data_IF_877899377528
#
_entry.id   IF_877899377528
#
_cell.length_a   1.000
_cell.length_b   1.000
_cell.length_c   1.000
_cell.angle_alpha   90.00
_cell.angle_beta   90.00
_cell.angle_gamma   90.00
#
_symmetry.space_group_name_H-M   'P 1'
#
loop_
_entity.id
_entity.type
_entity.pdbx_description
1 polymer ?
#
# COMPACT_ATOMS: atom_id res chain seq x y z
N UNK A 1 -5.23 -25.48 -1.96
CA UNK A 1 -4.65 -24.15 -2.06
C UNK A 1 -5.06 -23.07 -3.24
N UNK A 2 -5.76 -22.09 -2.23
CA UNK A 2 -6.22 -20.93 -3.42
C UNK A 2 -4.74 -19.89 -3.08
N UNK A 3 -5.19 -19.94 -4.64
CA UNK A 3 -4.36 -18.94 -5.35
C UNK A 3 -4.86 -17.47 -5.65
N UNK A 4 -3.65 -16.68 -5.25
CA UNK A 4 -3.92 -15.14 -4.93
C UNK A 4 -3.88 -14.62 -6.87
N UNK A 5 -3.43 -15.43 -7.74
CA UNK A 5 -3.31 -14.77 -9.49
C UNK A 5 -4.60 -13.98 -9.69
N UNK A 6 -5.67 -14.23 -9.64
CA UNK A 6 -6.77 -13.46 -9.77
C UNK A 6 -6.51 -12.02 -9.01
N UNK A 7 -6.20 -11.51 -8.19
CA UNK A 7 -6.39 -10.58 -7.17
C UNK A 7 -5.19 -9.67 -7.52
N UNK A 8 -4.02 -10.43 -7.81
CA UNK A 8 -3.05 -9.65 -8.03
C UNK A 8 -2.79 -9.20 -9.43
N UNK A 9 -3.35 -10.27 -10.45
CA UNK A 9 -3.70 -9.57 -11.93
C UNK A 9 -4.69 -8.41 -11.97
N UNK A 10 -6.12 -8.33 -11.11
CA UNK A 10 -7.18 -7.44 -10.94
C UNK A 10 -6.09 -6.24 -10.52
N UNK A 11 -5.30 -5.92 -9.33
CA UNK A 11 -4.53 -4.99 -8.87
C UNK A 11 -3.76 -4.35 -10.31
N UNK A 12 -3.02 -5.14 -11.06
CA UNK A 12 -2.47 -4.59 -11.84
C UNK A 12 -3.24 -4.44 -13.23
N UNK A 13 -4.34 -4.47 -13.17
CA UNK A 13 -5.07 -4.43 -14.37
C UNK A 13 -5.25 -4.85 -15.58
N UNK A 14 -4.71 -6.08 -15.49
CA UNK A 14 -4.43 -6.95 -16.45
C UNK A 14 -5.66 -8.15 -17.18
N UNK A 15 -5.39 -8.35 -17.93
CA UNK A 15 -7.27 -9.02 -18.49
C UNK A 15 -5.79 -11.08 -18.64
N UNK A 16 -6.80 -11.45 -18.47
CA UNK A 16 -6.21 -13.37 -18.30
C UNK A 16 -5.32 -13.29 -19.95
N UNK A 17 -5.68 -12.93 -21.20
CA UNK A 17 -5.05 -12.60 -22.21
C UNK A 17 -3.54 -12.20 -22.43
N UNK A 18 -3.58 -10.72 -21.23
CA UNK A 18 -2.75 -9.74 -21.19
C UNK A 18 -1.36 -11.00 -20.34
N UNK A 19 -1.88 -11.56 -19.21
CA UNK A 19 -1.15 -12.43 -18.14
C UNK A 19 -0.61 -13.73 -19.25
N UNK A 20 -1.45 -14.28 -19.80
CA UNK A 20 -0.93 -15.56 -21.17
C UNK A 20 0.35 -14.95 -21.94
N UNK A 21 -0.18 -13.90 -22.48
CA UNK A 21 0.99 -13.38 -23.43
C UNK A 21 2.55 -12.92 -22.67
N UNK A 22 2.23 -12.44 -21.76
CA UNK A 22 3.81 -12.79 -20.69
C UNK A 22 4.28 -13.35 -20.46
N UNK A 23 3.47 -14.67 -20.42
CA UNK A 23 4.44 -16.14 -19.70
C UNK A 23 5.18 -16.28 -20.16
N UNK A 24 6.05 -16.80 -20.14
CA UNK A 24 7.50 -17.77 -20.72
C UNK A 24 7.49 -19.29 -20.37
N UNK A 25 7.31 -19.96 -21.40
CA UNK A 25 6.85 -19.93 -22.88
C UNK A 25 5.24 -19.18 -22.97
N UNK A 26 4.97 -18.47 -23.53
CA UNK A 26 3.32 -18.11 -23.71
C UNK A 26 2.34 -19.04 -23.97
N UNK A 27 0.98 -18.98 -22.77
CA UNK A 27 0.24 -19.67 -23.03
C UNK A 27 -1.22 -19.31 -23.11
N UNK A 28 -2.43 -19.97 -22.69
CA UNK A 28 -3.57 -19.32 -23.17
C UNK A 28 -4.45 -18.54 -21.87
N UNK A 29 -5.20 -17.81 -22.26
CA UNK A 29 -6.25 -16.85 -21.07
C UNK A 29 -7.02 -18.04 -20.45
N UNK A 30 -7.65 -19.14 -21.27
CA UNK A 30 -7.81 -20.62 -20.46
C UNK A 30 -7.05 -21.14 -19.49
N UNK A 31 -5.69 -21.29 -19.90
CA UNK A 31 -4.65 -22.04 -18.80
C UNK A 31 -4.35 -20.90 -17.65
N UNK A 32 -4.92 -19.68 -17.56
CA UNK A 32 -4.37 -18.59 -16.48
C UNK A 32 -6.04 -18.60 -15.77
N UNK A 33 -7.22 -18.90 -16.48
CA UNK A 33 -8.13 -19.12 -15.95
C UNK A 33 -8.18 -20.33 -15.49
N UNK A 34 -7.98 -21.56 -15.68
CA UNK A 34 -7.92 -22.69 -14.86
C UNK A 34 -7.34 -22.90 -13.54
N UNK A 35 -6.01 -22.08 -13.83
CA UNK A 35 -5.01 -21.96 -12.57
C UNK A 35 -5.71 -20.86 -11.37
N UNK A 36 -6.44 -19.96 -12.15
CA UNK A 36 -7.37 -19.15 -11.16
C UNK A 36 -8.24 -19.57 -10.08
N UNK A 37 -9.11 -20.23 -10.88
CA UNK A 37 -10.16 -21.46 -10.55
C UNK A 37 -9.59 -22.72 -9.78
N UNK A 38 -8.65 -22.67 -9.70
CA UNK A 38 -8.18 -24.20 -8.56
C UNK A 38 -8.40 -25.29 -9.48
N UNK A 39 -9.18 -25.37 -10.99
CA UNK A 39 -9.42 -26.01 -11.65
C UNK A 39 -7.94 -27.51 -12.08
N UNK A 40 -6.94 -26.61 -12.16
CA UNK A 40 -5.66 -27.15 -12.57
C UNK A 40 -4.68 -26.93 -11.33
N UNK A 41 -3.92 -28.37 -11.13
CA UNK A 41 -2.81 -28.27 -10.02
C UNK A 41 -1.39 -27.09 -10.13
N UNK A 42 -1.56 -26.18 -9.23
CA UNK A 42 -0.63 -25.10 -9.56
C UNK A 42 1.10 -25.41 -9.17
N UNK A 43 1.79 -26.29 -10.13
CA UNK A 43 3.20 -26.40 -9.96
C UNK A 43 3.96 -25.13 -9.62
N UNK A 44 4.88 -25.86 -8.93
CA UNK A 44 5.92 -25.10 -8.53
C UNK A 44 6.35 -24.00 -9.98
N UNK A 45 6.55 -24.86 -10.91
CA UNK A 45 7.09 -24.07 -12.67
C UNK A 45 6.46 -23.00 -12.78
N UNK A 46 5.17 -23.54 -12.76
CA UNK A 46 3.48 -22.50 -12.80
C UNK A 46 3.60 -21.64 -12.44
N UNK A 47 3.88 -21.35 -10.70
CA UNK A 47 3.64 -20.86 -9.85
C UNK A 47 5.05 -19.31 -10.50
N UNK A 48 6.35 -20.00 -10.62
CA UNK A 48 6.94 -19.14 -10.83
C UNK A 48 6.95 -18.07 -12.34
N UNK A 49 6.15 -19.24 -13.17
CA UNK A 49 6.02 -18.21 -14.74
C UNK A 49 5.23 -17.37 -14.59
N UNK A 50 4.04 -17.53 -13.84
CA UNK A 50 3.03 -16.44 -13.49
C UNK A 50 3.45 -15.17 -12.64
N UNK A 51 3.89 -15.39 -12.02
CA UNK A 51 5.04 -14.70 -11.21
C UNK A 51 5.44 -13.47 -11.88
N UNK A 52 6.57 -13.99 -12.48
CA UNK A 52 7.07 -13.61 -13.59
C UNK A 52 6.52 -12.33 -14.72
N UNK A 53 5.55 -13.54 -15.45
CA UNK A 53 4.47 -12.55 -15.78
C UNK A 53 3.21 -11.46 -15.28
N UNK A 54 3.60 -11.84 -14.01
CA UNK A 54 2.98 -10.81 -13.00
C UNK A 54 3.68 -9.74 -12.56
N UNK A 55 5.38 -9.90 -12.91
CA UNK A 55 5.92 -9.03 -12.15
C UNK A 55 6.02 -8.86 -10.44
N UNK A 56 5.74 -9.62 -9.96
CA UNK A 56 5.78 -10.27 -8.35
C UNK A 56 6.65 -11.35 -7.67
N UNK A 57 6.61 -11.28 -6.45
CA UNK A 57 7.21 -12.44 -6.14
C UNK A 57 6.22 -13.79 -5.71
N UNK A 58 7.39 -14.86 -6.24
CA UNK A 58 6.23 -16.25 -6.64
C UNK A 58 5.38 -16.58 -4.79
N UNK A 59 6.05 -16.25 -3.67
CA UNK A 59 5.48 -15.71 -2.04
C UNK A 59 4.20 -15.16 -2.93
N UNK A 60 3.91 -13.83 -3.42
CA UNK A 60 3.06 -13.27 -3.56
C UNK A 60 1.62 -14.05 -3.98
N UNK A 61 1.84 -14.71 -5.06
CA UNK A 61 1.34 -15.38 -5.62
C UNK A 61 0.40 -16.35 -4.43
N UNK A 62 0.80 -17.22 -3.54
CA UNK A 62 0.49 -18.05 -2.91
C UNK A 62 -0.18 -17.44 -1.63
N UNK A 63 -1.61 -18.38 -1.22
CA UNK A 63 -2.44 -17.36 -0.01
C UNK A 63 -1.51 -17.93 0.88
N UNK A 64 -0.14 -16.85 1.78
CA UNK A 64 0.31 -17.62 3.01
C UNK A 64 -0.56 -17.77 3.67
N UNK A 65 -0.86 -18.44 4.70
CA UNK A 65 -1.94 -19.11 5.45
C UNK A 65 -2.35 -18.35 6.46
N UNK A 66 -1.65 -16.91 6.68
CA UNK A 66 -1.39 -15.75 7.85
C UNK A 66 -2.34 -14.57 7.02
N UNK A 67 -2.73 -14.50 6.02
CA UNK A 67 -3.67 -13.28 5.79
C UNK A 67 -5.25 -14.05 6.42
N UNK A 68 -5.21 -13.39 7.40
CA UNK A 68 -6.87 -13.41 8.36
C UNK A 68 -7.11 -12.54 7.28
N UNK A 69 -8.46 -13.51 7.36
CA UNK A 69 -9.91 -12.21 6.40
C UNK A 69 -10.54 -11.80 8.17
N UNK A 70 -11.02 -10.46 8.07
CA UNK A 70 -12.31 -10.41 8.67
C UNK A 70 -13.19 -9.81 8.08
N UNK A 71 -14.12 -10.79 8.29
CA UNK A 71 -15.73 -10.54 7.86
C UNK A 71 -16.11 -9.45 8.84
N UNK A 72 -16.46 -8.40 7.59
CA UNK A 72 -17.39 -7.10 7.51
C UNK A 72 -18.52 -7.26 8.38
N UNK A 73 -19.06 -7.04 9.09
CA UNK A 73 -20.73 -7.30 9.89
C UNK A 73 -21.47 -6.54 9.65
N UNK A 74 -21.13 -4.97 9.42
CA UNK A 74 -21.75 -3.69 9.06
C UNK A 74 -21.23 -2.56 8.68
N UNK A 75 -21.87 -2.08 8.44
CA UNK A 75 -21.47 0.12 7.77
C UNK A 75 -22.14 0.71 8.76
N UNK A 76 -20.80 1.80 8.97
CA UNK A 76 -21.17 3.02 9.63
C UNK A 76 -21.26 4.04 8.94
N UNK A 77 -22.23 5.08 9.05
CA UNK A 77 -22.53 6.06 8.04
C UNK A 77 -23.06 7.53 9.50
N UNK A 78 -23.47 8.49 8.89
CA UNK A 78 -24.16 9.36 9.60
C UNK A 78 -25.71 8.85 9.95
N UNK A 79 -26.19 8.31 9.64
CA UNK A 79 -27.52 7.40 9.85
C UNK A 79 -27.49 6.33 11.04
N UNK A 80 -26.35 5.84 11.33
CA UNK A 80 -26.00 5.00 11.73
C UNK A 80 -25.57 3.32 11.29
N UNK A 81 -25.43 2.58 12.01
CA UNK A 81 -24.98 0.91 11.56
C UNK A 81 -25.86 0.21 10.92
N UNK A 82 -25.76 -0.18 9.88
CA UNK A 82 -26.45 -1.42 8.91
C UNK A 82 -26.02 -2.19 7.97
N UNK A 83 -26.50 -3.18 7.47
CA UNK A 83 -26.48 -4.08 7.23
C UNK A 83 -25.63 -4.23 5.64
N UNK A 84 -24.78 -4.92 5.39
CA UNK A 84 -24.33 -4.61 3.79
C UNK A 84 -25.06 -5.28 2.66
N UNK A 85 -24.63 -4.80 1.79
CA UNK A 85 -25.92 -4.70 -0.20
C UNK A 85 -25.18 -6.04 -0.86
N UNK A 86 -23.43 -6.69 0.14
CA UNK A 86 -22.78 -8.05 -0.26
C UNK A 86 -21.91 -8.30 0.84
N UNK A 87 -21.08 -9.52 0.52
CA UNK A 87 -20.46 -10.13 1.45
C UNK A 87 -18.73 -9.43 1.22
N UNK A 88 -18.60 -8.77 2.31
CA UNK A 88 -17.03 -7.86 2.16
C UNK A 88 -16.18 -8.18 3.44
N UNK A 89 -15.22 -8.31 2.84
CA UNK A 89 -13.91 -8.76 3.91
C UNK A 89 -12.83 -7.32 4.34
N UNK A 90 -12.47 -7.30 5.23
CA UNK A 90 -10.99 -6.78 5.65
C UNK A 90 -9.87 -7.41 5.60
N UNK A 91 -9.16 -7.08 5.34
CA UNK A 91 -7.66 -7.93 4.68
C UNK A 91 -6.58 -7.33 6.22
N UNK A 92 -5.92 -8.01 6.08
CA UNK A 92 -4.61 -7.81 7.40
C UNK A 92 -3.30 -6.75 6.57
N UNK A 93 -3.49 -5.29 6.58
CA UNK A 93 -2.48 -4.72 6.24
C UNK A 93 -1.02 -5.29 6.19
N UNK A 94 -0.14 -5.21 4.36
CA UNK A 94 0.75 -5.99 4.48
C UNK A 94 2.31 -4.93 4.56
N UNK A 95 2.72 -5.16 5.53
CA UNK A 95 4.85 -4.27 5.56
C UNK A 95 5.57 -4.67 4.80
N UNK A 96 5.21 -3.08 3.62
CA UNK A 96 6.76 -3.82 2.76
C UNK A 96 7.72 -3.25 3.20
N UNK A 97 8.58 -3.98 2.22
CA UNK A 97 10.02 -3.51 2.93
C UNK A 97 10.53 -1.74 2.87
N UNK A 98 10.19 -1.21 2.43
CA UNK A 98 10.66 0.53 2.08
C UNK A 98 9.81 1.12 2.98
N UNK A 99 8.65 0.22 4.16
CA UNK A 99 7.99 1.14 5.46
C UNK A 99 8.88 1.49 6.43
N UNK A 100 8.65 2.34 7.02
CA UNK A 100 9.09 3.08 8.43
C UNK A 100 7.73 3.30 8.93
N UNK A 101 7.88 3.50 10.23
CA UNK A 101 6.83 3.87 11.37
C UNK A 101 7.02 5.15 12.41
N UNK A 102 5.95 6.17 12.71
CA UNK A 102 6.08 7.37 13.09
C UNK A 102 4.99 7.38 14.16
N UNK A 103 5.18 7.06 15.69
CA UNK A 103 4.54 7.09 16.86
C UNK A 103 3.96 8.35 17.31
N UNK A 104 2.95 8.09 17.43
CA UNK A 104 2.00 10.17 17.68
C UNK A 104 2.04 9.84 18.98
N UNK A 105 2.95 10.77 19.97
CA UNK A 105 3.18 10.80 21.30
C UNK A 105 1.90 11.69 21.86
N UNK A 106 1.49 12.64 20.84
CA UNK A 106 0.98 13.56 21.37
C UNK A 106 0.04 13.85 20.27
N UNK A 107 -1.32 14.59 20.70
CA UNK A 107 -2.28 14.65 19.53
C UNK A 107 -1.95 16.04 19.05
N UNK A 108 -2.26 15.83 17.58
CA UNK A 108 -1.44 17.16 16.30
C UNK A 108 -2.62 16.57 15.06
N UNK A 109 -2.75 17.51 14.77
CA UNK A 109 -4.12 17.83 13.20
C UNK A 109 -5.30 16.56 13.29
N UNK A 110 -5.17 15.31 12.72
CA UNK A 110 -6.13 14.35 12.96
C UNK A 110 -5.56 12.82 13.47
N UNK A 111 -4.15 13.22 13.76
CA UNK A 111 -3.79 12.10 14.82
C UNK A 111 -3.88 12.53 16.40
N UNK A 112 -4.17 11.18 16.58
CA UNK A 112 -4.01 10.85 18.18
C UNK A 112 -2.95 10.66 18.82
N UNK A 113 -2.79 10.97 19.89
CA UNK A 113 -1.46 10.26 21.05
C UNK A 113 -2.36 8.56 20.91
N UNK A 114 -1.01 8.04 20.74
CA UNK A 114 -1.05 6.09 20.45
C UNK A 114 -0.83 5.86 19.29
N UNK A 115 -1.30 6.63 18.45
CA UNK A 115 -1.65 6.61 17.12
C UNK A 115 0.00 6.20 16.27
N UNK A 116 -0.46 5.00 15.68
CA UNK A 116 1.28 4.40 14.56
C UNK A 116 0.98 5.16 13.31
N UNK A 117 1.41 5.66 13.00
CA UNK A 117 1.16 6.30 11.15
C UNK A 117 2.19 5.49 10.46
N UNK A 118 1.93 4.06 9.32
CA UNK A 118 2.99 3.66 8.64
C UNK A 118 3.35 4.20 7.37
N UNK A 119 4.37 4.20 7.29
CA UNK A 119 5.04 5.33 6.31
C UNK A 119 5.48 4.79 5.18
N UNK A 120 5.48 4.99 3.87
CA UNK A 120 6.04 4.24 2.55
C UNK A 120 7.30 5.37 2.24
N UNK A 121 8.53 4.53 2.39
CA UNK A 121 9.45 5.50 1.72
C UNK A 121 9.59 5.49 0.47
N UNK A 122 10.12 7.02 -0.35
CA UNK A 122 9.89 7.19 -1.55
C UNK A 122 11.15 7.70 -2.00
N UNK A 123 11.88 7.71 -3.02
CA UNK A 123 12.85 8.31 -3.79
C UNK A 123 12.67 9.50 -4.26
N UNK A 124 13.74 10.22 -4.06
CA UNK A 124 13.74 11.74 -5.35
C UNK A 124 12.82 11.95 -6.64
N UNK A 125 12.66 10.56 -6.97
CA UNK A 125 11.76 10.74 -8.47
C UNK A 125 10.45 10.79 -8.14
N UNK A 126 10.47 9.92 -6.73
CA UNK A 126 9.03 9.80 -6.38
C UNK A 126 7.95 11.13 -5.63
N UNK A 127 8.66 12.14 -5.12
CA UNK A 127 7.94 12.98 -4.55
C UNK A 127 7.67 14.00 -5.07
N UNK A 128 7.04 14.06 -6.16
CA UNK A 128 6.09 14.32 -6.74
C UNK A 128 4.47 14.05 -6.63
N UNK A 129 5.00 12.95 -6.87
CA UNK A 129 3.78 11.83 -6.25
C UNK A 129 2.58 12.28 -5.10
N UNK A 130 3.60 12.69 -4.14
CA UNK A 130 3.39 12.79 -2.79
C UNK A 130 2.54 13.89 -2.32
N UNK A 131 2.45 14.93 -3.27
CA UNK A 131 1.80 16.33 -3.72
C UNK A 131 0.70 16.24 -2.77
N UNK A 132 0.22 17.08 -1.15
CA UNK A 132 -1.23 16.93 -0.53
C UNK A 132 -0.67 16.20 0.04
N UNK A 133 -0.11 14.91 0.47
CA UNK A 133 -0.05 14.23 1.56
C UNK A 133 0.76 14.73 2.50
N UNK A 134 0.47 13.99 3.62
CA UNK A 134 1.26 13.93 5.06
C UNK A 134 2.24 13.30 5.13
N UNK A 135 3.98 13.64 5.11
CA UNK A 135 4.91 13.10 4.86
C UNK A 135 5.91 13.53 5.93
N UNK A 136 6.62 12.33 6.50
CA UNK A 136 7.89 12.30 6.95
C UNK A 136 9.20 12.39 6.73
N UNK A 137 9.69 13.86 6.87
CA UNK A 137 11.19 14.18 5.95
C UNK A 137 12.42 14.16 6.94
N UNK A 138 13.30 12.96 6.75
CA UNK A 138 14.66 13.34 7.77
C UNK A 138 15.37 14.49 7.59
N UNK A 139 16.08 15.35 9.03
CA UNK A 139 16.98 16.45 8.55
C UNK A 139 17.81 16.14 9.38
N UNK A 140 19.37 16.80 9.43
CA UNK A 140 20.51 16.76 9.67
C UNK A 140 20.52 16.25 10.95
N UNK A 141 21.37 15.69 11.81
CA UNK A 141 21.37 15.05 12.89
C UNK A 141 20.25 14.39 13.68
N UNK A 142 19.80 13.36 12.64
CA UNK A 142 18.94 12.94 13.15
C UNK A 142 17.26 13.18 13.53
N UNK A 143 17.27 14.36 12.79
CA UNK A 143 16.02 15.12 13.03
C UNK A 143 14.85 14.70 11.96
N UNK A 144 13.59 14.62 12.50
CA UNK A 144 12.50 14.47 11.52
C UNK A 144 11.64 15.89 11.40
N UNK A 145 10.57 15.96 10.06
CA UNK A 145 9.79 17.25 10.05
C UNK A 145 8.79 16.19 9.57
N UNK A 146 7.14 16.45 10.12
CA UNK A 146 6.28 15.66 9.86
C UNK A 146 5.67 16.73 9.44
N UNK A 147 4.38 16.79 8.10
CA UNK A 147 3.57 17.65 7.93
C UNK A 147 3.46 17.46 6.34
N UNK A 148 2.25 18.27 6.11
CA UNK A 148 1.89 18.20 4.47
C UNK A 148 2.60 18.51 3.68
N UNK A 149 3.15 17.78 2.45
CA UNK A 149 3.83 18.70 1.38
C UNK A 149 3.34 19.78 0.18
N UNK A 150 3.29 20.68 0.48
CA UNK A 150 2.33 21.14 0.10
C UNK A 150 3.29 21.61 -1.72
N UNK A 151 4.22 21.81 -2.18
CA UNK A 151 4.71 22.41 -3.00
C UNK A 151 6.22 21.46 -3.47
N UNK A 152 6.85 21.62 -4.17
CA UNK A 152 8.12 21.08 -4.59
C UNK A 152 8.29 22.06 -5.70
N UNK A 153 9.50 22.45 -5.56
CA UNK A 153 10.17 23.52 -6.15
C UNK A 153 12.01 23.05 -6.46
N UNK A 154 12.17 22.15 -7.71
CA UNK A 154 13.48 21.73 -7.98
C UNK A 154 13.66 20.71 -6.96
N UNK A 155 15.05 20.63 -6.19
CA UNK A 155 15.08 19.97 -5.28
C UNK A 155 14.56 20.33 -3.72
N UNK A 156 13.87 21.34 -3.85
CA UNK A 156 13.06 22.11 -2.38
C UNK A 156 11.64 21.69 -2.04
N UNK A 157 11.50 20.84 -1.02
CA UNK A 157 10.49 20.40 -0.79
C UNK A 157 9.60 21.63 0.07
N UNK A 158 8.13 21.96 0.13
CA UNK A 158 7.31 22.95 1.03
C UNK A 158 6.26 22.05 1.56
N UNK A 159 6.75 21.78 2.70
CA UNK A 159 6.16 20.98 4.32
C UNK A 159 5.63 22.10 5.20
N UNK A 160 4.25 22.02 4.95
CA UNK A 160 3.58 22.47 6.14
C UNK A 160 3.01 21.94 6.91
N UNK A 161 3.53 22.37 8.65
CA UNK A 161 4.11 21.05 9.72
C UNK A 161 2.05 21.38 10.03
N UNK A 162 1.60 20.16 10.47
CA UNK A 162 0.16 19.97 11.39
C UNK A 162 -0.33 20.56 12.72
N UNK A 163 0.31 21.35 13.06
CA UNK A 163 0.23 22.39 14.01
C UNK A 163 -0.47 23.50 13.50
N UNK A 164 -1.35 23.78 14.28
CA UNK A 164 -2.43 25.55 13.97
C UNK A 164 -1.21 26.50 14.02
N UNK A 165 -1.33 27.06 13.10
CA UNK A 165 -0.85 28.60 12.52
C UNK A 165 0.91 28.17 12.75
N UNK A 166 1.09 26.45 12.56
CA UNK A 166 2.14 26.54 12.06
C UNK A 166 2.71 27.70 10.49
N UNK A 167 4.18 27.46 10.42
CA UNK A 167 4.40 28.55 8.69
C UNK A 167 4.80 26.59 7.95
N UNK A 168 4.87 27.48 7.29
CA UNK A 168 5.64 26.74 6.17
C UNK A 168 6.75 26.57 6.40
N UNK A 169 7.94 25.40 6.01
CA UNK A 169 9.18 24.79 6.57
C UNK A 169 9.74 24.78 4.93
N UNK A 170 11.01 24.94 4.72
CA UNK A 170 11.52 24.20 3.28
C UNK A 170 12.84 23.40 4.09
N UNK A 171 12.74 22.37 2.87
CA UNK A 171 13.54 21.88 2.98
C UNK A 171 14.05 20.85 1.75
N UNK A 172 16.00 20.97 1.77
CA UNK A 172 16.39 20.92 0.52
C UNK A 172 16.95 19.66 0.63
N UNK A 173 16.63 18.90 -0.89
CA UNK A 173 17.65 17.33 -0.91
C UNK A 173 17.13 16.44 0.01
N UNK A 174 16.32 16.20 0.86
CA UNK A 174 15.86 15.06 1.66
C UNK A 174 16.35 13.84 0.95
N UNK A 175 17.29 13.39 1.81
CA UNK A 175 18.19 11.40 1.52
C UNK A 175 16.25 10.62 0.76
N UNK A 176 15.06 10.79 1.63
CA UNK A 176 13.73 10.11 1.57
C UNK A 176 13.03 11.00 1.57
N UNK A 177 11.52 10.47 1.77
CA UNK A 177 10.67 11.02 2.75
C UNK A 177 9.33 9.87 2.66
N UNK A 178 9.00 9.49 3.72
CA UNK A 178 8.02 8.63 4.06
C UNK A 178 6.81 9.23 4.21
N UNK A 179 5.89 8.89 3.22
CA UNK A 179 4.52 9.10 2.57
C UNK A 179 3.28 8.22 3.73
N UNK A 180 2.64 9.05 4.75
CA UNK A 180 1.56 8.42 5.58
C UNK A 180 0.73 7.55 4.36
N UNK A 181 0.36 6.16 4.42
CA UNK A 181 -0.13 4.89 3.66
C UNK A 181 -1.56 4.84 4.51
N UNK A 182 -1.32 4.45 5.97
CA UNK A 182 -2.06 4.00 6.88
C UNK A 182 -2.17 4.38 8.75
N UNK A 183 -3.13 4.71 8.96
CA UNK A 183 -3.45 5.02 10.64
C UNK A 183 -3.46 3.56 11.25
N UNK A 184 -2.69 3.32 12.36
CA UNK A 184 -3.55 2.16 13.29
C UNK A 184 -3.38 2.85 14.83
N UNK A 185 -4.79 2.50 15.09
CA UNK A 185 -5.05 3.18 16.29
C UNK A 185 -5.77 1.70 17.00
N UNK A 186 -4.97 1.40 18.22
CA UNK A 186 -5.67 0.42 19.25
C UNK A 186 -6.74 1.45 19.99
N UNK A 187 -7.86 1.00 19.94
CA UNK A 187 -9.34 2.04 20.59
C UNK A 187 -9.58 1.49 22.01
#
# INVERSE_FOLDING_TARGET
MISRIRDVRKAKGLTLDDVAKRCDPPTTAQTVGRLETGTRTLSLDWLNRIADALGVDSAALLSLPDQEELPVAAILDHKGAHALGKTENIYQPTIEPAMVALRVKSSVGDYRAGDDVWLSRRTAEQFSAALNRDILVPRPAGRYLFGRLIGRDDNKLQILPLGGGARQQIVSDPEWIGVAVRLVREL
#
